data_IF_766473157264
#
_entry.id   IF_766473157264
#
_cell.length_a   1.000
_cell.length_b   1.000
_cell.length_c   1.000
_cell.angle_alpha   90.00
_cell.angle_beta   90.00
_cell.angle_gamma   90.00
#
_symmetry.space_group_name_H-M   'P 1'
#
loop_
_entity.id
_entity.type
_entity.pdbx_description
1 polymer ?
#
# COMPACT_ATOMS: atom_id res chain seq x y z
N UNK A 1 -94.28 -4.09 4.87
CA UNK A 1 -94.02 -3.80 3.58
C UNK A 1 -92.96 -2.86 3.90
N UNK A 2 -91.88 -3.40 4.25
CA UNK A 2 -90.19 -2.24 4.54
C UNK A 2 -89.63 -2.65 3.90
N UNK A 3 -89.12 -1.79 2.68
CA UNK A 3 -87.76 -2.40 1.97
C UNK A 3 -86.37 -1.59 2.93
N UNK A 4 -85.48 -2.47 3.16
CA UNK A 4 -84.12 -1.91 3.92
C UNK A 4 -83.27 -1.82 3.25
N UNK A 5 -82.95 -0.47 2.90
CA UNK A 5 -81.65 0.15 2.00
C UNK A 5 -80.46 -0.24 2.47
N UNK A 6 -79.66 -1.36 2.05
CA UNK A 6 -78.32 -1.49 2.50
C UNK A 6 -77.19 -0.21 1.97
N UNK A 7 -76.51 0.61 2.97
CA UNK A 7 -75.39 1.30 2.29
C UNK A 7 -74.20 0.34 2.65
N UNK A 8 -73.45 0.75 1.34
CA UNK A 8 -72.32 0.13 0.87
C UNK A 8 -70.97 1.04 1.44
N UNK A 9 -70.14 1.26 2.49
CA UNK A 9 -69.60 1.46 2.69
C UNK A 9 -67.71 1.05 1.76
N UNK A 10 -67.51 1.32 1.55
CA UNK A 10 -65.81 1.17 0.66
C UNK A 10 -64.89 1.90 1.26
N UNK A 11 -64.30 1.03 1.54
CA UNK A 11 -62.97 1.38 2.48
C UNK A 11 -62.17 1.55 1.26
N UNK A 12 -62.10 2.78 1.22
CA UNK A 12 -60.43 3.44 0.38
C UNK A 12 -59.25 2.98 1.07
N UNK A 13 -58.29 1.88 0.90
CA UNK A 13 -57.08 2.13 1.14
C UNK A 13 -55.47 2.84 0.13
N UNK A 14 -55.89 4.05 1.11
CA UNK A 14 -54.51 4.82 0.73
C UNK A 14 -53.17 3.81 0.70
N UNK A 15 -52.73 3.24 -0.54
CA UNK A 15 -51.06 2.20 -0.63
C UNK A 15 -49.96 3.96 -0.17
N UNK A 16 -49.52 4.13 0.56
CA UNK A 16 -48.63 5.42 0.41
C UNK A 16 -47.02 4.45 0.07
N UNK A 17 -46.66 4.54 -1.03
CA UNK A 17 -45.41 4.13 -1.51
C UNK A 17 -44.64 5.22 -1.18
N UNK A 18 -43.92 4.78 0.13
CA UNK A 18 -42.64 5.15 0.48
C UNK A 18 -41.44 4.63 -0.18
N UNK A 19 -40.73 6.06 -1.33
CA UNK A 19 -39.79 6.08 -2.09
C UNK A 19 -38.75 6.10 -1.12
N UNK A 20 -38.38 4.68 -1.05
CA UNK A 20 -37.00 5.01 0.40
C UNK A 20 -35.71 5.36 -1.40
N UNK A 21 -35.38 6.26 -1.19
CA UNK A 21 -34.57 7.17 -1.90
C UNK A 21 -33.25 6.49 -1.72
N UNK A 22 -32.50 5.46 -1.98
CA UNK A 22 -31.26 5.24 -1.55
C UNK A 22 -30.43 6.27 -2.65
N UNK A 23 -29.60 7.20 -1.56
CA UNK A 23 -29.03 7.74 -1.90
C UNK A 23 -27.61 7.33 -2.28
N UNK A 24 -27.19 7.08 -3.73
CA UNK A 24 -25.79 6.64 -3.74
C UNK A 24 -24.88 7.40 -3.37
N UNK A 25 -24.33 6.90 -2.18
CA UNK A 25 -22.84 8.10 -2.14
C UNK A 25 -21.97 8.24 -3.11
N UNK A 26 -22.31 9.20 -4.09
CA UNK A 26 -21.37 9.79 -4.73
C UNK A 26 -19.62 9.46 -4.38
N UNK A 27 -18.86 8.67 -5.00
CA UNK A 27 -17.79 8.56 -4.63
C UNK A 27 -17.34 9.79 -5.34
N UNK A 28 -16.20 10.79 -4.45
CA UNK A 28 -15.61 12.00 -4.61
C UNK A 28 -14.36 10.99 -5.22
N UNK A 29 -13.97 11.93 -6.77
CA UNK A 29 -12.94 11.41 -7.32
C UNK A 29 -11.93 12.48 -7.12
N UNK A 30 -10.92 12.23 -6.76
CA UNK A 30 -9.66 13.19 -6.17
C UNK A 30 -9.37 13.43 -7.47
N UNK A 31 -8.95 14.92 -7.57
CA UNK A 31 -8.63 15.04 -9.41
C UNK A 31 -6.89 15.40 -8.98
N UNK A 32 -6.31 15.23 -10.16
CA UNK A 32 -4.80 15.11 -10.30
C UNK A 32 -4.14 16.20 -11.39
N UNK A 33 -3.56 16.88 -11.32
CA UNK A 33 -2.70 17.92 -12.07
C UNK A 33 -1.20 17.63 -12.57
N UNK A 34 -0.78 17.50 -13.41
CA UNK A 34 0.56 17.01 -14.00
C UNK A 34 1.39 18.26 -13.21
N UNK A 35 2.39 18.16 -12.77
CA UNK A 35 3.81 18.94 -12.58
C UNK A 35 4.96 18.35 -12.68
N UNK A 36 5.36 17.57 -13.59
CA UNK A 36 6.42 17.07 -13.79
C UNK A 36 7.57 18.39 -13.74
N UNK A 37 7.17 19.70 -14.63
CA UNK A 37 7.84 20.53 -15.15
C UNK A 37 8.60 21.23 -13.54
N UNK A 38 8.28 20.83 -12.22
CA UNK A 38 8.45 21.78 -11.16
C UNK A 38 9.69 20.94 -11.31
N UNK A 39 9.91 19.37 -11.52
CA UNK A 39 11.07 18.75 -10.90
C UNK A 39 12.12 18.41 -11.74
N UNK A 40 12.31 19.49 -12.54
CA UNK A 40 13.56 19.56 -13.50
C UNK A 40 13.57 18.42 -14.78
N UNK A 41 14.65 18.37 -15.51
CA UNK A 41 13.89 17.85 -16.58
C UNK A 41 14.19 16.21 -16.05
N UNK A 42 12.92 15.21 -16.13
CA UNK A 42 12.74 14.00 -15.87
C UNK A 42 12.81 13.32 -18.07
N UNK A 43 13.32 11.69 -17.69
CA UNK A 43 12.80 11.47 -19.39
C UNK A 43 10.85 11.01 -19.51
N UNK A 44 10.78 11.40 -20.62
CA UNK A 44 8.94 10.98 -21.10
C UNK A 44 8.83 10.00 -20.14
N UNK A 45 8.99 9.14 -19.70
CA UNK A 45 8.84 7.59 -18.69
C UNK A 45 8.56 8.07 -17.50
N UNK A 46 9.00 9.37 -17.31
CA UNK A 46 8.27 9.58 -16.05
C UNK A 46 7.82 10.88 -15.96
N UNK A 47 6.10 10.58 -15.08
CA UNK A 47 5.65 11.96 -15.05
C UNK A 47 4.83 12.01 -13.53
N UNK A 48 4.92 13.15 -12.90
CA UNK A 48 4.67 13.71 -11.51
C UNK A 48 3.73 14.51 -11.75
N UNK A 49 2.31 14.04 -10.26
CA UNK A 49 1.08 14.76 -10.55
C UNK A 49 0.73 14.93 -9.49
N UNK A 50 0.32 15.88 -8.63
CA UNK A 50 -0.22 16.72 -7.56
C UNK A 50 -1.41 16.94 -7.57
N UNK A 51 -1.94 16.38 -6.41
CA UNK A 51 -3.34 16.48 -6.05
C UNK A 51 -4.20 18.18 -6.23
N UNK A 52 -5.48 18.12 -5.82
CA UNK A 52 -6.01 19.08 -5.14
C UNK A 52 -5.88 19.52 -3.87
N UNK A 53 -5.99 20.51 -3.23
CA UNK A 53 -5.42 21.30 -1.87
C UNK A 53 -6.78 20.27 -0.92
N UNK A 54 -7.78 20.13 -1.35
CA UNK A 54 -9.17 19.30 -0.81
C UNK A 54 -9.67 18.26 -1.44
N UNK A 55 -10.23 17.67 -0.39
CA UNK A 55 -10.44 16.05 -0.53
C UNK A 55 -11.69 15.63 0.20
N UNK A 56 -12.75 15.39 0.07
CA UNK A 56 -14.24 14.91 1.27
C UNK A 56 -13.82 16.23 2.07
N UNK A 57 -14.22 17.44 1.83
CA UNK A 57 -13.96 18.57 2.48
C UNK A 57 -13.01 19.02 3.31
N UNK A 58 -11.89 18.02 3.53
CA UNK A 58 -10.88 18.33 3.97
C UNK A 58 -9.60 18.51 3.59
N UNK A 59 -8.72 19.50 4.34
CA UNK A 59 -7.48 19.80 3.89
C UNK A 59 -6.49 19.05 3.42
N UNK A 60 -5.90 18.47 1.87
CA UNK A 60 -5.00 17.48 1.10
C UNK A 60 -4.28 17.63 0.46
N UNK A 61 -3.16 16.95 0.74
CA UNK A 61 -2.19 16.87 -0.31
C UNK A 61 -1.33 15.64 -0.47
N UNK A 62 -1.21 15.59 -1.65
CA UNK A 62 -0.70 14.09 -2.30
C UNK A 62 -0.19 14.22 -3.87
N UNK A 63 0.51 13.45 -3.48
CA UNK A 63 1.90 13.17 -5.33
C UNK A 63 1.57 11.73 -5.45
N UNK A 64 1.70 11.50 -6.66
CA UNK A 64 1.73 10.32 -7.23
C UNK A 64 3.26 10.79 -8.64
N UNK A 65 4.07 9.77 -8.88
CA UNK A 65 5.14 9.44 -9.80
C UNK A 65 4.48 8.57 -10.18
N UNK A 66 3.99 8.29 -11.53
CA UNK A 66 3.61 7.60 -13.21
C UNK A 66 4.97 7.26 -13.75
N UNK A 67 5.86 5.80 -13.76
CA UNK A 67 6.26 5.46 -14.39
C UNK A 67 6.15 4.63 -15.32
N UNK A 68 6.50 4.70 -16.93
CA UNK A 68 6.61 3.77 -17.82
C UNK A 68 7.76 2.49 -17.57
N UNK A 69 7.28 1.58 -17.29
CA UNK A 69 8.24 0.31 -17.12
C UNK A 69 8.60 -0.29 -18.27
N UNK A 70 8.54 0.16 -19.37
CA UNK A 70 8.80 -0.43 -20.55
C UNK A 70 9.87 0.12 -20.77
N UNK A 71 10.02 1.57 -20.49
CA UNK A 71 11.53 2.51 -20.87
C UNK A 71 12.31 1.56 -20.19
N UNK A 72 13.91 0.98 -21.24
CA UNK A 72 14.59 0.29 -20.86
C UNK A 72 15.90 0.83 -20.36
N UNK A 73 16.18 2.21 -20.46
CA UNK A 73 16.65 3.00 -19.56
C UNK A 73 17.05 3.66 -18.33
N UNK A 74 15.25 2.82 -17.88
CA UNK A 74 15.39 3.03 -16.59
C UNK A 74 15.64 1.74 -15.55
N UNK A 75 16.16 2.14 -14.68
CA UNK A 75 17.05 1.12 -13.36
C UNK A 75 16.04 1.35 -12.14
N UNK A 76 14.99 0.36 -12.25
CA UNK A 76 14.30 0.22 -11.15
C UNK A 76 14.59 -0.25 -9.68
N UNK A 77 15.11 -0.47 -8.79
CA UNK A 77 15.50 -1.24 -7.79
C UNK A 77 15.11 -0.92 -6.30
N UNK A 78 15.74 -1.66 -5.29
CA UNK A 78 15.56 -1.37 -3.97
C UNK A 78 17.04 -0.82 -3.94
N UNK A 79 17.04 -0.28 -2.51
CA UNK A 79 18.17 0.06 -1.46
C UNK A 79 18.17 -0.59 -0.02
N UNK A 80 18.97 -0.94 0.68
CA UNK A 80 18.93 -1.07 2.45
C UNK A 80 19.69 -0.66 2.88
N UNK A 81 19.88 -0.44 4.20
CA UNK A 81 21.16 -0.47 5.13
C UNK A 81 21.24 -1.37 6.19
N UNK A 82 21.54 -1.85 6.42
CA UNK A 82 22.42 -3.10 7.37
C UNK A 82 22.47 -2.55 8.91
N UNK A 83 21.61 -2.78 9.80
CA UNK A 83 21.12 -2.51 11.50
C UNK A 83 21.35 -0.86 11.58
N UNK A 84 21.03 -0.22 10.60
CA UNK A 84 21.29 1.37 10.81
C UNK A 84 19.69 2.12 9.52
N UNK A 85 19.92 3.34 9.55
CA UNK A 85 19.06 4.12 8.88
C UNK A 85 19.20 5.34 8.06
N UNK A 86 19.36 5.25 7.32
CA UNK A 86 19.43 6.84 6.21
C UNK A 86 18.39 7.73 5.88
N UNK A 87 18.35 9.08 5.92
CA UNK A 87 17.43 9.56 5.18
C UNK A 87 16.66 8.89 3.64
N UNK A 88 15.81 10.15 3.36
CA UNK A 88 15.68 9.45 1.75
C UNK A 88 16.72 10.50 1.11
N UNK A 89 16.72 11.37 1.28
CA UNK A 89 17.69 12.53 0.98
C UNK A 89 19.22 11.72 0.78
N UNK A 90 19.64 11.32 2.39
CA UNK A 90 21.24 10.45 2.33
C UNK A 90 21.16 9.38 1.17
N UNK A 91 19.77 8.56 1.10
CA UNK A 91 19.73 7.69 -0.06
C UNK A 91 20.31 8.01 -1.54
N UNK A 92 19.08 9.42 -1.72
CA UNK A 92 19.50 9.63 -3.05
C UNK A 92 20.90 10.52 -3.12
N UNK A 93 21.65 10.78 -2.43
CA UNK A 93 23.03 11.17 -2.08
C UNK A 93 23.67 9.99 -2.48
N UNK A 94 23.79 8.92 -1.60
CA UNK A 94 24.41 7.47 -1.81
C UNK A 94 24.35 6.88 -3.25
N UNK A 95 23.42 6.68 -3.77
CA UNK A 95 22.75 6.34 -5.14
C UNK A 95 23.31 7.24 -6.02
N UNK A 96 24.13 8.21 -6.04
CA UNK A 96 24.30 8.76 -7.23
C UNK A 96 23.20 9.65 -7.81
N UNK A 97 22.62 9.89 -6.83
CA UNK A 97 21.09 10.95 -7.54
C UNK A 97 20.44 10.62 -8.40
N UNK A 98 19.59 9.31 -7.99
CA UNK A 98 18.27 8.88 -8.64
C UNK A 98 17.28 9.68 -9.14
N UNK A 99 16.41 9.36 -10.08
CA UNK A 99 15.11 10.43 -10.15
C UNK A 99 14.38 10.54 -9.28
N UNK A 100 13.88 8.62 -9.10
CA UNK A 100 13.10 8.85 -7.79
C UNK A 100 13.74 8.11 -6.58
N UNK A 101 13.21 8.34 -5.29
CA UNK A 101 13.24 7.83 -4.06
C UNK A 101 12.12 7.94 -3.28
N UNK A 102 11.90 6.56 -2.70
CA UNK A 102 10.43 6.61 -1.87
C UNK A 102 10.95 5.63 -0.71
N UNK A 103 10.38 5.88 0.49
CA UNK A 103 10.18 5.36 1.64
C UNK A 103 9.88 3.72 1.66
N UNK A 104 10.39 2.32 2.08
CA UNK A 104 9.83 1.57 1.54
C UNK A 104 8.99 0.67 2.55
N UNK A 105 9.95 -0.58 2.86
CA UNK A 105 9.29 -1.28 4.17
C UNK A 105 8.90 -0.56 5.11
N UNK A 106 8.81 -1.84 6.27
CA UNK A 106 7.96 -1.54 7.67
C UNK A 106 9.43 -2.03 8.07
N UNK A 107 9.63 -1.38 9.48
CA UNK A 107 10.79 -1.44 10.05
C UNK A 107 10.53 -1.44 12.15
N UNK A 108 11.76 -2.27 12.23
CA UNK A 108 11.36 -2.04 13.57
C UNK A 108 13.03 -1.74 14.24
N UNK A 109 12.20 -0.25 15.18
CA UNK A 109 13.45 1.07 15.70
C UNK A 109 13.93 0.26 16.38
N UNK A 110 13.94 -0.48 17.04
CA UNK A 110 15.26 -0.69 18.28
C UNK A 110 16.70 -1.53 17.37
N UNK A 111 15.69 -2.49 16.62
CA UNK A 111 17.52 -2.73 15.67
C UNK A 111 17.63 -2.46 14.34
N UNK A 112 16.74 -1.53 13.69
CA UNK A 112 16.90 -0.27 12.75
C UNK A 112 16.91 -1.57 11.43
N UNK A 113 16.35 -2.54 11.20
CA UNK A 113 16.07 -4.20 10.22
C UNK A 113 14.48 -4.08 10.10
N UNK A 114 14.76 -4.23 8.63
CA UNK A 114 13.05 -4.21 7.94
C UNK A 114 12.32 -5.50 8.39
N UNK A 115 10.76 -5.44 8.33
CA UNK A 115 10.33 -6.46 8.65
C UNK A 115 9.45 -7.34 7.66
N UNK A 116 10.05 -6.58 6.73
CA UNK A 116 9.24 -7.36 5.25
C UNK A 116 10.54 -7.67 4.26
N UNK A 117 10.21 -8.45 3.25
CA UNK A 117 11.19 -8.55 2.33
C UNK A 117 11.83 -7.65 1.44
N UNK A 118 13.02 -7.49 1.32
CA UNK A 118 13.32 -6.68 0.49
C UNK A 118 14.53 -7.52 -0.48
N UNK A 119 14.05 -7.16 -1.97
CA UNK A 119 14.57 -7.64 -2.67
C UNK A 119 15.55 -6.81 -3.99
N UNK A 120 17.09 -6.99 -3.81
CA UNK A 120 17.80 -6.19 -4.56
C UNK A 120 18.82 -6.69 -5.50
N UNK A 121 18.61 -6.71 -7.48
CA UNK A 121 19.25 -7.40 -7.96
C UNK A 121 19.16 -8.68 -8.17
N UNK A 122 17.94 -9.40 -7.73
CA UNK A 122 17.70 -10.57 -7.51
C UNK A 122 17.90 -11.15 -6.25
N UNK A 123 18.46 -10.61 -5.55
CA UNK A 123 19.00 -11.11 -4.15
C UNK A 123 18.36 -11.09 -3.14
N UNK A 124 17.75 -11.89 -2.59
CA UNK A 124 16.99 -11.35 -0.69
C UNK A 124 17.82 -10.81 0.16
N UNK A 125 17.90 -9.28 0.54
CA UNK A 125 18.61 -8.64 1.22
C UNK A 125 17.71 -8.43 2.95
N UNK A 126 16.82 -8.78 2.57
CA UNK A 126 15.52 -8.71 3.54
C UNK A 126 14.48 -9.47 3.73
N UNK A 127 13.92 -10.23 4.80
CA UNK A 127 12.95 -11.54 5.35
C UNK A 127 11.94 -11.13 5.77
N UNK A 128 10.55 -11.54 5.59
CA UNK A 128 9.41 -11.27 6.23
C UNK A 128 9.07 -11.79 7.57
N UNK A 129 8.95 -10.99 8.18
CA UNK A 129 8.81 -12.11 9.88
C UNK A 129 7.04 -12.84 9.65
N UNK A 130 7.04 -13.85 9.60
CA UNK A 130 5.99 -14.57 9.82
C UNK A 130 5.17 -15.33 10.90
N UNK A 131 6.28 -15.10 12.34
CA UNK A 131 5.74 -15.32 13.25
C UNK A 131 5.32 -14.31 14.72
N UNK A 132 4.67 -14.29 14.84
CA UNK A 132 4.21 -12.53 15.46
C UNK A 132 4.20 -12.94 16.64
N UNK A 133 4.53 -13.40 17.88
CA UNK A 133 4.87 -13.59 19.14
C UNK A 133 3.51 -12.93 19.69
N UNK A 134 3.12 -13.78 20.78
CA UNK A 134 1.27 -13.71 21.70
C UNK A 134 1.92 -12.73 22.69
N UNK A 135 0.92 -12.17 23.33
CA UNK A 135 1.62 -10.73 24.22
C UNK A 135 0.33 -11.40 25.70
N UNK A 136 1.63 -10.95 26.97
CA UNK A 136 0.20 -11.17 27.85
C UNK A 136 0.45 -12.35 28.57
N UNK A 137 -0.75 -13.00 28.69
CA UNK A 137 -0.66 -14.50 29.01
C UNK A 137 -0.15 -15.41 28.03
N UNK A 138 -0.51 -14.94 26.82
CA UNK A 138 -0.22 -15.88 25.67
C UNK A 138 1.19 -15.89 24.75
N UNK A 139 2.37 -15.55 26.00
CA UNK A 139 3.62 -15.56 25.19
C UNK A 139 4.31 -16.34 24.73
N UNK A 140 3.79 -17.36 24.96
CA UNK A 140 4.52 -19.00 24.44
C UNK A 140 3.97 -19.56 22.73
N UNK A 141 3.04 -18.59 22.42
CA UNK A 141 2.58 -18.42 20.95
C UNK A 141 2.63 -17.85 20.23
N UNK A 142 2.60 -18.14 18.69
CA UNK A 142 2.55 -17.33 17.69
C UNK A 142 1.42 -17.00 16.94
N UNK A 143 1.26 -16.04 16.12
CA UNK A 143 0.23 -15.47 15.06
C UNK A 143 1.11 -15.78 13.88
N UNK A 144 0.47 -16.78 12.59
CA UNK A 144 1.61 -17.04 12.08
C UNK A 144 0.89 -16.54 10.74
N UNK A 145 1.20 -15.36 9.64
CA UNK A 145 0.99 -14.30 8.69
C UNK A 145 2.06 -14.55 7.34
N UNK A 146 1.74 -14.13 5.96
CA UNK A 146 2.18 -14.05 5.39
C UNK A 146 2.15 -12.54 5.02
N UNK A 147 3.29 -12.33 4.28
CA UNK A 147 3.39 -10.44 4.18
C UNK A 147 3.72 -10.20 2.41
N UNK A 148 3.13 -9.40 1.97
CA UNK A 148 2.71 -9.51 0.91
C UNK A 148 4.00 -8.32 -0.11
N UNK A 149 4.09 -8.32 -0.96
CA UNK A 149 4.94 -7.52 -2.03
C UNK A 149 4.92 -7.38 -3.10
N UNK A 150 5.27 -6.45 -3.63
CA UNK A 150 5.48 -6.04 -5.17
C UNK A 150 6.32 -6.13 -5.55
N UNK A 151 6.59 -6.97 -6.64
CA UNK A 151 7.99 -7.49 -7.46
C UNK A 151 8.34 -7.49 -8.86
N UNK A 152 9.02 -7.21 -9.63
CA UNK A 152 9.50 -6.99 -10.23
C UNK A 152 10.49 -8.83 -10.85
N UNK A 153 9.74 -9.39 -12.24
CA UNK A 153 10.61 -10.30 -12.77
C UNK A 153 12.10 -9.94 -13.67
N UNK A 154 12.79 -10.48 -14.21
CA UNK A 154 13.67 -9.90 -14.70
C UNK A 154 13.10 -10.11 -16.65
N UNK A 155 12.03 -10.67 -16.20
CA UNK A 155 11.23 -9.96 -17.97
C UNK A 155 10.43 -8.87 -17.89
N UNK A 156 10.41 -8.16 -16.73
CA UNK A 156 9.97 -6.68 -16.45
C UNK A 156 8.58 -6.81 -15.89
N UNK A 157 7.69 -8.00 -15.84
CA UNK A 157 6.63 -8.53 -15.35
C UNK A 157 6.60 -7.78 -14.14
N UNK A 158 5.37 -6.99 -13.11
CA UNK A 158 5.17 -6.65 -12.13
C UNK A 158 4.02 -7.31 -11.26
N UNK A 159 4.31 -8.17 -10.07
CA UNK A 159 3.22 -8.82 -9.44
C UNK A 159 3.36 -8.30 -7.85
N UNK A 160 1.57 -8.51 -8.02
CA UNK A 160 1.63 -8.19 -5.92
C UNK A 160 1.36 -9.72 -5.49
N UNK A 161 2.24 -10.15 -4.39
CA UNK A 161 2.12 -11.71 -3.67
C UNK A 161 2.15 -11.70 -2.35
N UNK A 162 2.11 -12.61 -1.62
CA UNK A 162 1.96 -12.78 -0.66
C UNK A 162 2.62 -14.04 -0.11
N UNK A 163 4.24 -13.53 0.57
CA UNK A 163 5.79 -13.70 -0.14
C UNK A 163 5.85 -14.99 1.55
N UNK A 164 6.19 -16.45 1.40
CA UNK A 164 6.97 -16.71 2.56
C UNK A 164 8.65 -16.56 2.06
N UNK A 165 9.19 -16.83 2.92
CA UNK A 165 10.75 -16.11 3.18
C UNK A 165 11.34 -17.08 3.88
N UNK A 166 12.73 -17.24 4.04
CA UNK A 166 13.44 -18.14 4.60
C UNK A 166 14.72 -17.51 4.38
N UNK A 167 15.56 -17.47 5.70
CA UNK A 167 16.88 -16.47 5.43
C UNK A 167 18.08 -17.66 5.43
N UNK A 168 17.26 -18.90 5.50
CA UNK A 168 18.58 -19.95 6.15
C UNK A 168 18.51 -20.75 4.12
N UNK A 169 17.49 -20.83 3.43
CA UNK A 169 18.14 -21.08 2.01
C UNK A 169 17.57 -19.78 0.73
N UNK A 170 17.40 -18.85 1.39
CA UNK A 170 17.46 -17.33 0.53
C UNK A 170 16.20 -17.42 -0.62
N UNK A 171 15.59 -18.88 -0.25
CA UNK A 171 14.55 -18.52 -1.17
C UNK A 171 13.18 -17.94 -1.13
N UNK A 172 12.49 -17.19 -1.91
CA UNK A 172 11.43 -16.56 -2.10
C UNK A 172 10.27 -17.41 -2.80
N UNK A 173 9.12 -17.73 -1.89
CA UNK A 173 8.26 -18.28 -2.36
C UNK A 173 7.08 -17.82 -1.91
N UNK A 174 5.86 -17.69 -3.04
CA UNK A 174 4.54 -16.74 -3.24
C UNK A 174 3.49 -17.88 -3.21
N UNK A 175 2.38 -17.34 -2.94
CA UNK A 175 1.15 -17.60 -3.47
C UNK A 175 0.03 -16.37 -3.88
N UNK A 176 -0.60 -16.37 -4.33
CA UNK A 176 -1.69 -15.00 -5.16
C UNK A 176 -2.86 -14.80 -4.03
N UNK A 177 -3.32 -16.23 -3.36
CA UNK A 177 -3.97 -15.28 -2.43
C UNK A 177 -3.91 -15.32 -0.93
N UNK A 178 -4.35 -14.53 0.00
CA UNK A 178 -3.76 -14.36 1.13
C UNK A 178 -3.48 -15.50 2.22
N UNK A 179 -2.87 -15.80 3.12
CA UNK A 179 -3.42 -17.04 3.72
C UNK A 179 -4.04 -16.32 5.19
N UNK A 180 -4.77 -17.05 5.65
CA UNK A 180 -6.13 -16.39 6.67
C UNK A 180 -5.14 -16.66 7.69
N UNK A 181 -4.64 -15.46 8.44
CA UNK A 181 -4.14 -15.30 9.81
C UNK A 181 -4.21 -16.57 11.18
N UNK A 182 -3.73 -17.45 11.21
CA UNK A 182 -3.98 -18.84 12.20
C UNK A 182 -3.03 -18.58 13.46
N UNK A 183 -3.53 -18.85 14.42
CA UNK A 183 -2.43 -18.97 15.76
C UNK A 183 -2.30 -20.18 16.42
N UNK A 184 -0.93 -20.52 16.33
CA UNK A 184 -0.54 -21.99 16.43
C UNK A 184 0.28 -21.69 17.88
N UNK A 185 0.41 -23.06 18.57
CA UNK A 185 1.14 -22.88 19.70
C UNK A 185 2.81 -22.72 19.83
N UNK A 186 3.75 -22.82 19.73
CA UNK A 186 5.12 -23.04 20.02
C UNK A 186 6.16 -23.06 18.78
N UNK A 187 5.13 -23.61 17.61
CA UNK A 187 5.71 -24.18 16.24
C UNK A 187 5.91 -22.95 15.50
N UNK A 188 7.28 -22.16 14.44
CA UNK A 188 7.62 -21.58 13.74
C UNK A 188 6.87 -22.22 12.42
N UNK A 189 6.20 -21.18 11.72
CA UNK A 189 5.88 -21.64 10.08
C UNK A 189 6.77 -21.94 9.26
N UNK A 190 6.61 -22.86 8.74
CA UNK A 190 7.37 -23.93 7.72
C UNK A 190 6.69 -23.94 6.72
N UNK A 191 7.94 -23.84 5.10
CA UNK A 191 7.06 -23.74 4.00
C UNK A 191 6.19 -25.43 3.29
N UNK A 192 6.23 -26.00 4.49
CA UNK A 192 5.19 -27.33 4.02
C UNK A 192 4.02 -27.34 4.83
N UNK A 193 3.79 -26.06 5.24
CA UNK A 193 2.74 -25.78 6.33
C UNK A 193 1.14 -26.02 5.73
N UNK A 194 0.04 -26.98 5.86
CA UNK A 194 -1.06 -27.31 5.43
C UNK A 194 -1.64 -25.93 4.98
N UNK A 195 -1.16 -25.27 5.75
CA UNK A 195 -2.08 -23.23 5.58
C UNK A 195 -1.88 -22.90 4.55
N UNK A 196 -0.50 -23.30 4.21
CA UNK A 196 -0.12 -22.30 2.83
C UNK A 196 -0.38 -23.42 1.34
N UNK A 197 -1.04 -22.84 0.41
CA UNK A 197 -1.39 -23.41 -0.52
C UNK A 197 -0.75 -22.95 -2.08
N UNK A 198 0.02 -23.82 -2.77
CA UNK A 198 0.13 -23.56 -3.91
C UNK A 198 1.42 -23.10 -4.42
N UNK A 199 2.28 -22.37 -3.03
CA UNK A 199 3.61 -21.99 -3.09
C UNK A 199 4.74 -22.29 -4.17
N UNK A 200 4.76 -21.02 -4.72
CA UNK A 200 6.48 -21.21 -6.45
C UNK A 200 7.33 -20.45 -5.34
N UNK A 201 8.05 -21.19 -6.52
CA UNK A 201 9.09 -20.01 -6.29
C UNK A 201 9.48 -18.78 -6.69
N UNK A 202 9.39 -18.39 -6.43
CA UNK A 202 9.22 -16.01 -7.09
C UNK A 202 11.01 -15.88 -7.32
N UNK A 203 11.36 -15.64 -9.14
CA UNK A 203 12.55 -15.34 -8.99
C UNK A 203 12.44 -13.44 -9.55
N UNK A 204 12.73 -13.02 -8.48
CA UNK A 204 12.08 -11.44 -8.94
C UNK A 204 13.64 -11.00 -9.50
N UNK A 205 13.58 -9.59 -10.04
CA UNK A 205 14.87 -8.84 -10.07
C UNK A 205 14.86 -7.56 -8.81
N UNK A 206 13.50 -7.03 -8.63
CA UNK A 206 13.53 -6.59 -7.55
C UNK A 206 12.30 -6.94 -6.87
N UNK A 207 12.24 -6.96 -5.19
CA UNK A 207 10.58 -6.78 -4.13
C UNK A 207 11.01 -5.70 -3.36
N UNK A 208 10.01 -5.27 -3.03
CA UNK A 208 9.60 -4.34 -1.97
C UNK A 208 8.13 -4.95 -1.05
N UNK A 209 8.27 -4.88 -0.09
CA UNK A 209 7.45 -5.37 0.64
C UNK A 209 6.84 -4.68 1.72
N UNK A 210 5.84 -4.40 1.28
CA UNK A 210 4.62 -3.71 2.65
C UNK A 210 3.08 -4.67 3.14
N UNK A 211 2.07 -3.88 3.02
CA UNK A 211 1.07 -4.16 3.30
C UNK A 211 0.28 -3.28 4.20
N UNK A 212 -0.69 -3.82 4.57
CA UNK A 212 -1.61 -4.64 3.54
C UNK A 212 -1.55 -4.74 1.36
N UNK A 213 -2.16 -5.32 1.26
CA UNK A 213 -2.83 -5.03 -0.44
C UNK A 213 -4.00 -4.50 -0.45
N UNK A 214 -4.03 -3.41 -1.00
CA UNK A 214 -4.87 -2.41 -1.12
C UNK A 214 -5.99 -2.98 -2.41
N UNK A 215 -5.45 -3.17 -3.14
CA UNK A 215 -6.24 -4.02 -4.41
C UNK A 215 -5.41 -4.71 -5.08
N UNK A 216 -6.37 -5.68 -5.78
CA UNK A 216 -6.19 -7.19 -6.34
C UNK A 216 -7.11 -7.22 -7.75
N UNK A 217 -6.63 -7.82 -8.78
CA UNK A 217 -7.14 -7.67 -10.05
C UNK A 217 -8.44 -6.69 -10.32
N UNK A 218 -7.53 -5.67 -10.47
CA UNK A 218 -8.57 -4.30 -10.62
C UNK A 218 -9.53 -4.18 -10.13
N UNK A 219 -9.65 -4.66 -8.64
CA UNK A 219 -10.56 -4.36 -7.38
C UNK A 219 -9.93 -3.95 -6.37
N UNK A 220 -10.79 -3.31 -5.33
CA UNK A 220 -10.57 -2.97 -4.18
C UNK A 220 -10.47 -4.00 -3.24
N UNK A 221 -9.38 -4.71 -2.68
CA UNK A 221 -9.66 -5.77 -1.60
C UNK A 221 -8.47 -5.30 -0.33
N UNK A 222 -8.74 -4.94 0.92
CA UNK A 222 -7.51 -4.82 2.05
C UNK A 222 -7.60 -6.28 2.53
N UNK A 223 -6.41 -6.56 2.90
CA UNK A 223 -6.24 -7.60 3.34
C UNK A 223 -5.63 -7.65 4.19
N UNK A 224 -6.07 -6.79 5.27
CA UNK A 224 -5.34 -6.00 6.66
C UNK A 224 -5.39 -7.34 7.87
N UNK A 225 -6.68 -7.97 7.32
CA UNK A 225 -6.83 -8.82 8.74
C UNK A 225 -6.45 -10.30 8.46
N UNK A 226 -5.47 -10.45 6.90
CA UNK A 226 -5.03 -11.64 6.81
C UNK A 226 -3.20 -11.34 7.18
N UNK A 227 -3.04 -10.22 6.88
CA UNK A 227 -1.74 -9.59 7.14
C UNK A 227 -1.20 -9.36 8.43
N UNK A 228 -2.10 -9.06 9.23
CA UNK A 228 -2.27 -8.51 10.78
C UNK A 228 -1.27 -7.39 10.80
N UNK A 229 -1.44 -5.83 9.95
CA UNK A 229 -0.48 -4.79 9.89
C UNK A 229 -1.48 -3.59 10.49
N UNK A 230 -2.59 -3.72 10.49
CA UNK A 230 -3.13 -2.45 11.83
C UNK A 230 -4.39 -3.12 12.37
N UNK A 231 -4.09 -2.48 13.85
CA UNK A 231 -4.93 -3.42 14.78
C UNK A 231 -6.22 -2.57 14.85
N UNK A 232 -7.56 -3.04 15.07
CA UNK A 232 -8.46 -2.69 15.11
C UNK A 232 -9.39 -1.63 14.18
N UNK A 233 -9.95 -0.23 14.09
CA UNK A 233 -10.15 0.82 12.90
C UNK A 233 -9.07 1.29 12.86
N UNK A 234 -7.76 1.08 13.02
CA UNK A 234 -6.32 1.88 12.28
C UNK A 234 -6.20 2.22 10.81
N UNK A 235 -7.06 0.53 10.05
CA UNK A 235 -7.00 1.22 8.75
C UNK A 235 -8.39 2.75 7.94
N UNK A 236 -8.93 2.70 9.22
CA UNK A 236 -9.56 3.77 8.70
C UNK A 236 -9.15 5.62 9.50
N UNK A 237 -7.94 5.37 10.15
CA UNK A 237 -7.22 6.55 10.78
C UNK A 237 -6.40 7.36 9.22
N UNK A 238 -6.51 8.78 9.26
CA UNK A 238 -5.86 9.27 8.74
C UNK A 238 -4.52 9.86 8.82
N UNK A 239 -3.46 9.36 8.47
CA UNK A 239 -2.15 9.19 8.49
C UNK A 239 -1.78 9.73 7.04
N UNK A 240 -0.25 10.49 7.19
CA UNK A 240 0.76 10.19 5.85
C UNK A 240 0.73 8.64 5.65
N UNK A 241 0.60 8.57 4.13
CA UNK A 241 0.64 7.25 3.38
C UNK A 241 1.90 7.25 2.34
N UNK A 242 2.24 6.16 2.13
CA UNK A 242 3.34 5.72 1.26
C UNK A 242 2.30 4.30 0.63
N UNK A 243 2.17 4.06 -0.86
CA UNK A 243 2.33 3.13 -1.24
C UNK A 243 2.43 2.81 -3.02
N UNK A 244 2.62 1.99 -3.16
CA UNK A 244 2.98 1.10 -5.12
C UNK A 244 1.62 0.93 -5.52
N UNK A 245 1.48 0.99 -6.66
CA UNK A 245 0.41 -0.21 -7.49
C UNK A 245 0.81 0.18 -8.86
N UNK A 246 0.08 -0.91 -9.71
CA UNK A 246 0.63 -0.50 -10.92
C UNK A 246 -0.62 -1.24 -11.98
N UNK A 247 -0.78 -0.39 -13.50
CA UNK A 247 -1.62 -1.05 -14.47
C UNK A 247 -1.06 -2.04 -15.45
N UNK A 248 -2.15 -2.69 -16.06
CA UNK A 248 -1.67 -4.07 -17.25
C UNK A 248 -1.29 -2.82 -18.45
N UNK A 249 -0.63 -1.96 -18.34
CA UNK A 249 -0.05 -1.07 -19.74
C UNK A 249 1.43 -1.05 -19.33
N UNK A 250 2.12 -1.57 -17.92
CA UNK A 250 2.90 -1.24 -17.77
C UNK A 250 3.49 -0.33 -16.52
N UNK A 251 2.30 0.62 -16.58
CA UNK A 251 2.80 1.69 -15.38
C UNK A 251 2.88 1.23 -14.12
N UNK A 252 4.20 1.66 -13.42
CA UNK A 252 3.81 1.67 -11.90
C UNK A 252 3.97 3.23 -11.10
N UNK A 253 2.83 3.17 -10.34
CA UNK A 253 2.10 4.23 -9.43
C UNK A 253 2.54 4.30 -8.27
N UNK A 254 3.79 5.62 -7.73
CA UNK A 254 4.29 5.46 -6.75
C UNK A 254 3.30 6.72 -5.89
N UNK A 255 3.04 6.76 -4.86
CA UNK A 255 1.70 7.74 -4.46
C UNK A 255 2.64 8.05 -2.93
N UNK A 256 2.73 8.86 -2.51
CA UNK A 256 2.77 9.70 -1.39
C UNK A 256 1.39 10.66 -0.73
N UNK A 257 1.18 10.18 0.10
CA UNK A 257 0.69 11.77 0.99
C UNK A 257 0.24 12.10 2.20
N UNK A 258 0.62 13.60 1.81
CA UNK A 258 0.80 14.43 2.90
C UNK A 258 0.44 14.20 4.45
N UNK A 259 0.49 14.01 5.32
CA UNK A 259 -0.46 14.25 6.70
C UNK A 259 -0.12 14.89 7.83
N UNK A 260 -0.78 14.74 9.04
CA UNK A 260 -0.35 15.02 10.14
C UNK A 260 -0.42 16.82 10.22
N UNK A 261 -0.62 17.48 9.69
CA UNK A 261 -0.16 18.77 9.58
C UNK A 261 -1.73 19.34 9.55
N UNK A 262 -2.77 20.08 10.81
CA UNK A 262 -3.80 20.64 10.60
C UNK A 262 -3.84 21.50 9.74
N UNK A 263 -5.43 21.60 8.84
CA UNK A 263 -5.10 22.69 7.86
C UNK A 263 -4.64 23.00 7.03
N UNK A 264 -3.37 21.94 6.54
CA UNK A 264 -2.87 21.95 5.71
C UNK A 264 -2.79 20.48 5.25
N UNK A 265 -3.02 19.20 5.53
CA UNK A 265 -3.50 17.77 5.11
C UNK A 265 -3.29 16.90 6.12
N UNK A 266 -4.59 16.28 6.08
CA UNK A 266 -5.04 15.86 7.06
C UNK A 266 -4.48 14.19 7.32
N UNK A 267 -4.04 14.08 6.18
CA UNK A 267 -4.02 12.54 5.64
C UNK A 267 -4.87 11.64 4.56
N UNK A 268 -4.24 10.13 4.32
CA UNK A 268 -5.68 9.16 4.07
C UNK A 268 -5.67 8.26 4.95
N UNK A 269 -6.91 7.57 4.80
CA UNK A 269 -7.29 6.17 5.29
C UNK A 269 -6.84 5.60 3.86
N UNK A 270 -6.63 4.00 4.34
CA UNK A 270 -6.79 3.52 3.50
C UNK A 270 -7.19 2.57 2.72
N UNK A 271 -8.58 3.03 2.78
CA UNK A 271 -9.97 3.07 1.97
C UNK A 271 -9.46 3.99 1.02
N UNK A 272 -9.02 4.98 1.23
CA UNK A 272 -9.42 6.22 0.32
C UNK A 272 -7.87 5.88 -0.93
N UNK A 273 -6.88 5.30 0.34
CA UNK A 273 -5.94 4.95 -0.70
C UNK A 273 -6.14 3.76 -1.70
N UNK A 274 -6.31 2.75 -1.28
CA UNK A 274 -7.23 1.81 -2.27
C UNK A 274 -8.19 2.79 -3.53
N UNK A 275 -8.87 3.42 -3.36
CA UNK A 275 -9.92 4.22 -4.29
C UNK A 275 -8.97 5.07 -5.37
N UNK A 276 -8.00 5.99 -4.63
CA UNK A 276 -7.26 6.63 -5.34
C UNK A 276 -6.34 5.78 -6.56
N UNK A 277 -6.04 4.39 -5.80
CA UNK A 277 -5.34 3.45 -6.95
C UNK A 277 -6.40 3.06 -7.96
N UNK A 278 -7.26 2.74 -7.54
CA UNK A 278 -8.42 2.17 -8.05
C UNK A 278 -8.85 3.46 -9.33
N UNK A 279 -9.17 4.70 -8.89
CA UNK A 279 -8.95 5.52 -10.03
C UNK A 279 -8.26 6.08 -11.48
N UNK A 280 -6.63 5.96 -10.84
CA UNK A 280 -5.75 5.75 -11.79
C UNK A 280 -5.64 3.98 -12.50
N UNK A 281 -6.59 3.68 -12.64
CA UNK A 281 -6.63 2.18 -13.30
C UNK A 281 -5.85 0.97 -12.97
N UNK A 282 -5.71 1.12 -11.93
CA UNK A 282 -4.22 0.35 -11.09
C UNK A 282 -5.27 -1.22 -10.96
N UNK A 283 -4.37 -2.45 -11.45
CA UNK A 283 -4.37 -3.98 -11.47
C UNK A 283 -4.42 -4.30 -10.04
N UNK A 284 -3.21 -3.52 -9.39
CA UNK A 284 -2.92 -3.84 -8.12
C UNK A 284 -1.93 -2.82 -7.42
N UNK A 285 -2.42 -2.94 -6.06
CA UNK A 285 -1.23 -2.06 -4.84
C UNK A 285 -1.54 -2.28 -3.69
N UNK A 286 -0.37 -2.08 -2.84
CA UNK A 286 0.05 -2.35 -2.10
C UNK A 286 0.50 -0.86 -1.26
N UNK A 287 0.26 -0.90 0.10
CA UNK A 287 0.45 0.03 1.32
C UNK A 287 1.97 -0.06 1.78
N UNK A 288 2.40 1.05 1.86
CA UNK A 288 3.73 0.88 2.44
C UNK A 288 4.01 1.24 3.82
N UNK A 289 5.30 1.06 4.23
CA UNK A 289 5.63 2.31 5.31
C UNK A 289 5.49 3.97 5.28
N UNK A 290 4.29 4.34 6.52
CA UNK A 290 3.96 5.59 6.10
C UNK A 290 4.12 6.43 7.57
N UNK A 291 2.90 7.33 8.28
CA UNK A 291 3.37 8.04 8.66
C UNK A 291 4.47 9.05 8.62
N UNK A 292 5.10 9.20 9.82
CA UNK A 292 6.77 9.73 10.23
C UNK A 292 7.92 9.56 8.85
N UNK A 293 7.02 8.23 8.07
CA UNK A 293 8.44 7.43 7.53
C UNK A 293 8.10 8.22 5.86
N UNK A 294 7.17 8.62 5.65
CA UNK A 294 6.42 8.71 4.16
C UNK A 294 7.14 10.08 3.65
N UNK A 295 8.06 9.80 2.89
CA UNK A 295 8.61 10.17 1.94
C UNK A 295 8.89 10.03 0.54
N UNK A 296 8.26 10.89 -0.48
CA UNK A 296 9.15 10.66 -2.23
C UNK A 296 9.23 12.31 -2.62
N UNK A 297 10.65 11.66 -2.89
CA UNK A 297 11.84 12.36 -3.68
C UNK A 297 11.89 11.98 -5.00
N UNK A 298 12.07 13.55 -5.84
CA UNK A 298 12.11 13.35 -7.62
C UNK A 298 13.02 14.59 -7.81
N UNK A 299 13.53 14.19 -8.27
CA UNK A 299 15.29 14.29 -8.48
C UNK A 299 15.65 15.30 -7.04
N UNK A 300 15.86 14.46 -6.23
CA UNK A 300 16.35 15.16 -5.06
C UNK A 300 15.39 16.13 -3.95
N UNK A 301 14.11 16.43 -4.83
CA UNK A 301 13.20 17.67 -4.48
C UNK A 301 12.03 16.97 -3.21
N UNK A 302 11.46 17.10 -1.92
CA UNK A 302 10.43 16.55 -1.50
C UNK A 302 8.92 16.72 -2.10
N UNK A 303 8.33 16.13 -2.22
CA UNK A 303 6.84 16.26 -3.06
C UNK A 303 6.35 16.31 -2.17
N UNK A 304 6.30 15.70 -0.99
CA UNK A 304 5.75 16.03 0.11
C UNK A 304 6.18 16.17 1.37
N UNK A 305 5.77 17.45 2.07
CA UNK A 305 6.50 17.66 3.69
C UNK A 305 6.35 16.46 4.26
N UNK A 306 7.76 15.80 5.25
CA UNK A 306 7.50 14.97 6.72
C UNK A 306 6.98 15.44 7.36
N UNK A 307 6.00 14.40 8.24
CA UNK A 307 5.70 14.52 9.13
C UNK A 307 6.34 14.22 10.58
N UNK A 308 7.48 13.89 10.54
CA UNK A 308 8.47 13.45 11.55
C UNK A 308 8.68 14.98 11.84
N UNK A 309 8.78 15.47 13.10
CA UNK A 309 9.54 16.56 13.84
C UNK A 309 11.14 16.89 13.31
N UNK A 310 11.67 16.09 13.11
CA UNK A 310 13.13 16.09 12.75
C UNK A 310 13.24 16.32 10.63
N UNK A 311 11.92 16.34 10.09
CA UNK A 311 12.37 16.70 8.59
C UNK A 311 11.92 14.97 8.64
N UNK A 312 12.87 14.42 7.21
CA UNK A 312 13.25 13.01 7.16
C UNK A 312 12.97 11.91 7.87
N UNK A 313 12.61 11.39 8.00
CA UNK A 313 12.83 10.09 9.10
C UNK A 313 14.27 9.19 8.38
N UNK A 314 14.67 8.70 9.13
CA UNK A 314 15.94 8.21 8.74
C UNK A 314 14.89 6.41 8.51
N UNK A 315 14.87 5.68 7.18
CA UNK A 315 14.67 4.45 7.27
C UNK A 315 15.51 3.13 6.75
N UNK A 316 15.15 2.23 7.12
CA UNK A 316 16.54 1.05 6.39
C UNK A 316 16.39 0.87 5.39
N UNK A 317 15.14 0.94 4.38
CA UNK A 317 15.16 0.73 3.34
C UNK A 317 14.42 1.67 2.14
N UNK A 318 14.58 2.05 0.76
CA UNK A 318 14.24 2.72 0.37
C UNK A 318 14.02 1.92 -1.58
N UNK A 319 12.69 2.27 -2.12
CA UNK A 319 13.07 1.85 -3.34
C UNK A 319 13.14 3.29 -4.39
N UNK A 320 14.48 2.94 -5.53
CA UNK A 320 14.77 4.10 -6.66
C UNK A 320 14.01 3.49 -7.90
N UNK A 321 14.15 5.08 -8.45
CA UNK A 321 14.20 4.98 -10.37
C UNK A 321 15.70 5.63 -10.68
N UNK A 322 16.49 5.03 -11.39
CA UNK A 322 17.48 5.57 -12.10
C UNK A 322 17.45 5.88 -13.58
#
# INVERSE_FOLDING_TARGET
MNLKTAVNSGLFMLLTFCMASTSLAQTSILKWKEVTNQFGPLPASIKVFESENTYQDSAFKGFYVEIDTKDKNLHLDTDTTLFRRLTPQQFYTKLEQPLVVVNSSFFEFKRNTNVNIVVKNGLPISYNIHDIPGKGKDTLTYTHVLGAALGMDKKGSMDIAYTFTDSASKTIMYQQLPMNAFKDSNVKLVATDPNLTNLSVWKLKWANGGGPVLMRSGRINISNNEERKFAGKAINDYHPRTAMGYNMDGKLIIMAIQGRMKGIAVGATLNQMAAFFEQLDCYEAINLDGGGSSCLLVNGKETIKPSDPTGQRPVPAIFYVK
#
